data_IF_629826644488
#
_entry.id   IF_629826644488
#
_cell.length_a   1.000
_cell.length_b   1.000
_cell.length_c   1.000
_cell.angle_alpha   90.00
_cell.angle_beta   90.00
_cell.angle_gamma   90.00
#
_symmetry.space_group_name_H-M   'P 1'
#
loop_
_entity.id
_entity.type
_entity.pdbx_description
1 polymer ?
#
# COMPACT_ATOMS: atom_id res chain seq x y z
N UNK A 1 9.33 -15.16 -9.45
CA UNK A 1 10.24 -15.95 -8.79
C UNK A 1 9.91 -15.85 -7.32
N UNK A 2 9.97 -16.79 -6.26
CA UNK A 2 9.80 -16.27 -5.63
C UNK A 2 11.84 -16.11 -4.48
N UNK A 3 12.47 -15.22 -3.95
CA UNK A 3 13.36 -14.86 -3.11
C UNK A 3 13.06 -15.04 -1.68
N UNK A 4 13.76 -16.17 -1.13
CA UNK A 4 13.57 -15.98 0.53
C UNK A 4 14.56 -14.57 1.08
N UNK A 5 13.50 -14.03 1.52
CA UNK A 5 13.58 -13.10 3.00
C UNK A 5 14.22 -13.05 4.13
N UNK A 6 14.99 -12.96 4.85
CA UNK A 6 14.78 -13.11 6.50
C UNK A 6 14.31 -12.04 6.92
N UNK A 7 12.68 -11.88 7.61
CA UNK A 7 12.32 -11.16 8.56
C UNK A 7 12.35 -11.28 9.77
N UNK A 8 11.82 -10.13 10.67
CA UNK A 8 12.00 -10.04 11.87
C UNK A 8 10.43 -11.04 12.65
N UNK A 9 10.48 -11.42 13.43
CA UNK A 9 9.50 -12.52 13.99
C UNK A 9 8.25 -11.20 14.03
N UNK A 10 8.61 -10.28 14.79
CA UNK A 10 7.47 -9.30 15.07
C UNK A 10 6.99 -8.62 13.99
N UNK A 11 7.78 -8.38 13.46
CA UNK A 11 7.33 -8.15 12.05
C UNK A 11 6.66 -8.83 11.33
N UNK A 12 6.88 -10.21 11.11
CA UNK A 12 5.99 -11.01 10.45
C UNK A 12 4.07 -11.99 10.98
N UNK A 13 4.29 -11.42 12.78
CA UNK A 13 2.77 -11.50 13.32
C UNK A 13 2.40 -9.93 13.09
N UNK A 14 2.74 -9.31 13.07
CA UNK A 14 2.15 -7.94 12.79
C UNK A 14 1.06 -7.99 11.06
N UNK A 15 2.68 -8.42 10.57
CA UNK A 15 1.93 -8.64 8.85
C UNK A 15 0.99 -9.78 8.49
N UNK A 16 0.98 -10.50 9.37
CA UNK A 16 -0.30 -11.82 9.26
C UNK A 16 -1.50 -11.19 10.13
N UNK A 17 -1.61 -10.59 11.19
CA UNK A 17 -2.56 -9.83 11.89
C UNK A 17 -3.51 -8.80 11.23
N UNK A 18 -2.82 -7.76 10.14
CA UNK A 18 -2.99 -6.87 9.49
C UNK A 18 -3.35 -7.36 8.02
N UNK A 19 -2.92 -8.18 7.76
CA UNK A 19 -3.10 -8.78 6.25
C UNK A 19 -4.64 -9.61 6.31
N UNK A 20 -5.08 -10.42 7.66
CA UNK A 20 -6.08 -11.00 7.67
C UNK A 20 -7.52 -9.95 7.60
N UNK A 21 -7.27 -8.24 8.17
CA UNK A 21 -7.89 -7.48 8.09
C UNK A 21 -8.46 -7.21 7.02
N UNK A 22 -7.33 -6.64 6.27
CA UNK A 22 -7.07 -6.24 4.97
C UNK A 22 -7.47 -6.94 3.48
N UNK A 23 -7.82 -8.33 4.05
CA UNK A 23 -7.77 -9.31 2.87
C UNK A 23 -6.91 -9.54 2.27
N UNK A 24 -5.32 -9.52 2.29
CA UNK A 24 -4.22 -9.44 1.60
C UNK A 24 -3.75 -10.92 2.53
N UNK A 25 -2.58 -11.28 1.07
CA UNK A 25 -1.91 -12.12 1.46
C UNK A 25 -0.55 -12.08 2.73
N UNK A 26 0.47 -12.38 3.70
CA UNK A 26 1.26 -12.00 4.61
C UNK A 26 2.02 -11.19 3.61
N UNK A 27 2.82 -11.71 2.70
CA UNK A 27 3.69 -11.36 1.88
C UNK A 27 3.27 -9.93 1.07
N UNK A 28 2.22 -10.04 0.55
CA UNK A 28 1.22 -8.44 0.20
C UNK A 28 1.00 -7.23 1.23
N UNK A 29 0.59 -7.76 2.33
CA UNK A 29 0.62 -6.94 3.55
C UNK A 29 2.31 -6.20 3.50
N UNK A 30 3.36 -6.67 3.45
CA UNK A 30 4.62 -6.80 3.91
C UNK A 30 4.84 -5.65 2.70
N UNK A 31 5.07 -5.91 1.28
CA UNK A 31 5.09 -5.30 -0.04
C UNK A 31 4.28 -4.06 0.17
N UNK A 32 2.90 -3.90 0.33
CA UNK A 32 2.40 -2.94 0.81
C UNK A 32 3.05 -1.60 1.32
N UNK A 33 3.33 -2.21 2.94
CA UNK A 33 4.09 -1.35 3.93
C UNK A 33 5.36 -1.30 3.23
N UNK A 34 5.96 -1.63 2.53
CA UNK A 34 7.00 -1.22 1.72
C UNK A 34 7.66 -0.21 1.13
N UNK A 35 6.57 -0.04 -0.24
CA UNK A 35 5.81 0.66 -1.06
C UNK A 35 5.66 1.93 -0.23
N UNK A 36 4.39 1.92 0.45
CA UNK A 36 3.94 2.81 1.50
C UNK A 36 5.64 3.75 1.81
N UNK A 37 5.79 2.80 2.47
CA UNK A 37 7.12 3.60 3.30
C UNK A 37 8.11 4.31 2.20
N UNK A 38 8.36 3.60 1.27
CA UNK A 38 9.20 4.27 0.45
C UNK A 38 8.76 5.48 -0.88
N UNK A 39 7.50 5.48 -0.93
CA UNK A 39 6.82 6.62 -1.06
C UNK A 39 6.58 7.58 -0.27
N UNK A 40 6.45 7.57 1.20
CA UNK A 40 6.81 8.56 2.30
C UNK A 40 8.10 9.18 2.30
N UNK A 41 9.22 8.13 1.88
CA UNK A 41 10.34 8.48 1.75
C UNK A 41 10.51 9.70 0.65
N UNK A 42 10.22 9.16 -0.17
CA UNK A 42 10.35 10.37 -1.62
C UNK A 42 9.52 11.43 -1.45
N UNK A 43 8.65 10.87 -0.57
CA UNK A 43 7.85 12.68 -0.65
C UNK A 43 7.47 12.94 0.81
N UNK A 44 8.52 13.63 1.64
CA UNK A 44 8.48 13.64 3.22
C UNK A 44 7.28 14.68 3.95
N UNK A 45 7.03 15.71 2.69
CA UNK A 45 5.64 16.54 3.07
C UNK A 45 4.23 16.31 2.59
N UNK A 46 4.07 14.65 2.34
CA UNK A 46 2.62 14.26 1.90
C UNK A 46 2.58 13.32 3.05
N UNK A 47 1.05 13.55 3.42
CA UNK A 47 0.61 12.42 4.43
C UNK A 47 0.53 11.21 4.13
N UNK A 48 0.60 10.42 5.11
CA UNK A 48 0.69 8.95 5.24
C UNK A 48 -0.54 8.66 4.20
N UNK A 49 -1.86 8.94 4.78
CA UNK A 49 -3.02 8.59 4.11
C UNK A 49 -3.10 9.15 2.78
N UNK A 50 -2.76 10.42 2.57
CA UNK A 50 -2.62 10.71 1.19
C UNK A 50 -1.61 9.61 0.04
N UNK A 51 -1.08 9.01 0.68
CA UNK A 51 -0.06 8.24 -0.23
C UNK A 51 -0.92 7.02 -0.64
N UNK A 52 -1.25 6.44 0.74
CA UNK A 52 -2.09 5.10 0.93
C UNK A 52 -3.16 5.07 -0.46
N UNK A 53 -3.88 6.22 -0.02
CA UNK A 53 -4.99 6.59 -1.08
C UNK A 53 -4.65 6.84 -2.69
N UNK A 54 -4.05 7.35 -3.04
CA UNK A 54 -2.95 7.48 -4.18
C UNK A 54 -2.85 6.36 -4.73
N UNK A 55 -1.74 5.51 -3.95
CA UNK A 55 -1.27 3.88 -4.32
C UNK A 55 -2.29 3.04 -4.91
N UNK A 56 -3.75 3.30 -3.90
CA UNK A 56 -4.86 2.23 -4.25
C UNK A 56 -5.19 2.73 -5.46
N UNK A 57 -5.74 4.27 -5.69
CA UNK A 57 -5.80 4.62 -7.05
C UNK A 57 -5.24 4.48 -8.15
N UNK A 58 -4.16 4.01 -7.88
CA UNK A 58 -3.17 3.66 -8.93
C UNK A 58 -3.35 1.90 -9.42
N UNK A 59 -3.62 1.41 -8.27
CA UNK A 59 -3.50 0.08 -8.65
C UNK A 59 -5.37 -0.61 -8.88
N UNK A 60 -5.67 0.38 -8.85
CA UNK A 60 -7.56 0.51 -9.39
C UNK A 60 -7.56 0.04 -10.96
N UNK A 61 -8.20 -0.95 -11.41
CA UNK A 61 -7.88 -1.55 -13.14
C UNK A 61 -8.88 -0.74 -14.15
N UNK A 62 -8.25 -0.44 -14.93
CA UNK A 62 -8.32 0.37 -15.72
C UNK A 62 -10.09 1.08 -16.13
N UNK A 63 -10.74 -0.09 -16.26
CA UNK A 63 -12.40 0.30 -16.29
C UNK A 63 -13.15 1.03 -15.53
N UNK A 64 -12.32 0.73 -13.85
CA UNK A 64 -12.75 1.52 -12.93
C UNK A 64 -12.13 2.57 -12.39
N UNK A 65 -11.27 3.26 -13.19
CA UNK A 65 -10.68 4.42 -12.82
C UNK A 65 -11.87 5.67 -13.79
N UNK A 66 -12.38 6.58 -13.11
CA UNK A 66 -12.84 7.70 -13.30
C UNK A 66 -11.58 8.69 -13.53
N UNK A 67 -12.24 9.43 -15.01
CA UNK A 67 -11.59 11.16 -14.81
C UNK A 67 -11.71 11.76 -13.99
N UNK A 68 -11.03 12.52 -13.60
CA UNK A 68 -11.14 13.87 -12.44
C UNK A 68 -11.49 14.48 -13.18
N UNK A 69 -13.15 14.57 -12.75
CA UNK A 69 -14.23 16.18 -12.57
C UNK A 69 -14.15 17.25 -11.63
N UNK A 70 -13.42 18.58 -12.24
CA UNK A 70 -13.46 19.09 -11.33
C UNK A 70 -14.73 19.74 -10.90
N UNK A 71 -14.77 19.98 -9.39
CA UNK A 71 -16.12 20.03 -8.56
C UNK A 71 -16.18 21.64 -9.14
N UNK A 72 -17.52 21.99 -9.85
CA UNK A 72 -18.03 22.78 -10.41
C UNK A 72 -18.32 23.56 -8.94
N UNK A 73 -18.16 24.96 -8.53
CA UNK A 73 -18.86 25.52 -7.41
C UNK A 73 -19.79 26.80 -7.66
#
# INVERSE_FOLDING_TARGET
MSMPVRIEPDLYKRAKKEAAIEHRTIAGQIEFWAQVGRACIDNPDLPVSFVIDALASLDTPEKDRVSFKRREI
#
